data_IF_021392413142
#
_entry.id   IF_021392413142
#
_cell.length_a   1.000
_cell.length_b   1.000
_cell.length_c   1.000
_cell.angle_alpha   90.00
_cell.angle_beta   90.00
_cell.angle_gamma   90.00
#
_symmetry.space_group_name_H-M   'P 1'
#
loop_
_entity.id
_entity.type
_entity.pdbx_description
1 polymer ?
#
# COMPACT_ATOMS: atom_id res chain seq x y z
N UNK A 1 5.16 76.33 25.79
CA UNK A 1 6.00 75.42 25.50
C UNK A 1 5.57 73.90 25.80
N UNK A 2 4.50 73.26 25.04
CA UNK A 2 4.50 71.58 25.78
C UNK A 2 4.81 70.89 24.58
N UNK A 3 6.00 70.47 24.52
CA UNK A 3 6.52 69.59 23.30
C UNK A 3 5.34 68.41 24.03
N UNK A 4 4.49 67.65 22.72
CA UNK A 4 3.86 66.96 22.42
C UNK A 4 4.85 65.92 21.74
N UNK A 5 5.43 65.32 22.12
CA UNK A 5 6.47 64.01 21.54
C UNK A 5 5.15 63.37 21.25
N UNK A 6 5.41 63.29 19.46
CA UNK A 6 4.96 62.44 18.64
C UNK A 6 5.57 61.02 18.96
N UNK A 7 4.47 59.64 19.33
CA UNK A 7 4.59 58.34 19.77
C UNK A 7 4.63 58.23 18.40
N UNK A 8 6.10 57.57 18.06
CA UNK A 8 6.52 57.18 16.93
C UNK A 8 5.63 55.55 17.04
N UNK A 9 5.01 55.03 16.06
CA UNK A 9 3.84 53.79 15.74
C UNK A 9 5.07 53.07 15.84
N UNK A 10 4.63 52.05 16.80
CA UNK A 10 5.54 50.51 16.86
C UNK A 10 5.55 49.87 15.19
N UNK A 11 6.77 49.36 14.74
CA UNK A 11 7.00 49.40 13.74
C UNK A 11 5.53 47.60 13.79
N UNK A 12 4.84 47.69 12.68
CA UNK A 12 3.75 46.78 12.75
C UNK A 12 4.38 45.08 12.27
N UNK A 13 4.90 44.49 12.87
CA UNK A 13 5.63 43.22 12.53
C UNK A 13 4.33 42.51 11.55
N UNK A 14 5.03 42.70 10.12
CA UNK A 14 4.50 41.53 9.45
C UNK A 14 4.31 40.21 9.73
N UNK A 15 3.55 39.35 9.97
CA UNK A 15 3.20 37.79 10.27
C UNK A 15 3.22 37.43 9.04
N UNK A 16 3.97 36.63 8.97
CA UNK A 16 3.72 35.93 6.90
C UNK A 16 2.57 35.26 7.65
N UNK A 17 1.42 35.31 6.37
CA UNK A 17 0.32 34.32 6.43
C UNK A 17 0.50 32.87 6.38
N UNK A 18 1.95 32.27 6.10
CA UNK A 18 2.17 30.60 6.92
C UNK A 18 2.47 30.73 8.09
N UNK A 19 2.99 31.46 8.68
CA UNK A 19 3.31 31.85 9.96
C UNK A 19 1.91 31.88 11.14
N UNK A 20 0.85 32.68 10.10
CA UNK A 20 -0.72 32.72 10.88
C UNK A 20 -1.54 31.30 10.31
N UNK A 21 -1.12 30.54 9.22
CA UNK A 21 -1.82 29.85 8.99
C UNK A 21 -1.88 28.27 10.10
N UNK A 22 0.02 28.39 10.36
CA UNK A 22 0.00 27.53 11.19
C UNK A 22 0.09 27.14 12.56
N UNK A 23 -0.11 28.48 12.86
CA UNK A 23 -0.50 29.04 14.52
C UNK A 23 -2.23 28.36 14.63
N UNK A 24 -2.79 28.67 13.13
CA UNK A 24 -3.66 27.99 13.34
C UNK A 24 -4.34 26.72 13.26
N UNK A 25 -3.01 25.88 12.96
CA UNK A 25 -3.38 24.46 12.68
C UNK A 25 -3.00 24.19 14.06
N UNK A 26 -1.76 24.71 14.67
CA UNK A 26 -1.40 24.04 16.31
C UNK A 26 -2.63 24.35 17.13
N UNK A 27 -3.48 25.25 17.01
CA UNK A 27 -4.20 25.51 17.92
C UNK A 27 -5.55 24.59 17.57
N UNK A 28 -5.69 24.03 16.67
CA UNK A 28 -6.32 23.03 16.65
C UNK A 28 -6.15 21.79 16.83
N UNK A 29 -6.18 21.02 18.12
CA UNK A 29 -6.00 20.19 18.69
C UNK A 29 -6.73 18.30 17.91
N UNK A 30 -7.67 18.32 17.21
CA UNK A 30 -7.76 17.63 16.60
C UNK A 30 -7.27 17.02 14.99
N UNK A 31 -6.78 18.74 14.53
CA UNK A 31 -6.23 18.56 13.21
C UNK A 31 -4.95 17.94 13.10
N UNK A 32 -3.95 18.76 14.81
CA UNK A 32 -2.77 17.76 15.21
C UNK A 32 -3.23 16.64 15.05
N UNK A 33 -3.58 16.20 15.77
CA UNK A 33 -3.67 14.36 15.67
C UNK A 33 -4.03 13.61 14.62
N UNK A 34 -4.47 14.37 14.01
CA UNK A 34 -4.83 13.32 12.59
C UNK A 34 -3.64 13.91 11.56
N UNK A 35 -2.89 14.38 11.50
CA UNK A 35 -1.44 15.11 11.44
C UNK A 35 -0.59 13.98 11.72
N UNK A 36 -0.59 14.04 12.88
CA UNK A 36 0.19 12.91 13.73
C UNK A 36 0.06 11.68 13.07
N UNK A 37 -1.03 11.16 13.20
CA UNK A 37 -1.55 9.92 12.52
C UNK A 37 -1.02 9.27 11.16
N UNK A 38 -1.39 10.74 10.36
CA UNK A 38 -1.10 10.55 9.03
C UNK A 38 0.38 10.32 8.60
N UNK A 39 1.23 11.05 9.35
CA UNK A 39 2.23 11.06 9.29
C UNK A 39 3.20 9.35 9.73
N UNK A 40 2.29 9.08 10.90
CA UNK A 40 2.51 7.56 11.10
C UNK A 40 2.08 6.54 10.38
N UNK A 41 1.13 6.38 9.73
CA UNK A 41 0.68 5.66 8.72
C UNK A 41 1.76 5.88 7.40
N UNK A 42 2.49 7.51 7.34
CA UNK A 42 2.98 7.56 5.79
C UNK A 42 4.16 6.80 6.35
N UNK A 43 5.13 6.79 7.32
CA UNK A 43 6.09 6.10 7.62
C UNK A 43 6.20 4.85 7.37
N UNK A 44 5.42 4.04 8.30
CA UNK A 44 5.08 2.91 8.22
C UNK A 44 4.35 2.36 6.84
N UNK A 45 3.86 3.20 5.67
CA UNK A 45 3.93 2.31 4.45
C UNK A 45 4.90 2.70 3.90
N UNK A 46 5.68 3.79 4.05
CA UNK A 46 6.66 3.59 2.93
C UNK A 46 7.53 2.59 3.66
N UNK A 47 8.06 2.68 5.07
CA UNK A 47 9.31 2.14 5.43
C UNK A 47 8.68 0.35 5.47
N UNK A 48 7.76 0.34 5.76
CA UNK A 48 7.34 -1.43 6.55
C UNK A 48 7.41 -1.97 5.24
N UNK A 49 7.09 -1.82 3.79
CA UNK A 49 7.76 -2.81 2.95
C UNK A 49 9.17 -3.58 3.20
N UNK A 50 10.15 -2.50 3.23
CA UNK A 50 11.54 -2.94 3.91
C UNK A 50 11.56 -3.87 5.16
N UNK A 51 10.98 -4.02 5.95
CA UNK A 51 11.33 -3.82 7.31
C UNK A 51 10.25 -5.75 7.50
N UNK A 52 9.50 -5.90 6.51
CA UNK A 52 8.43 -7.17 6.59
C UNK A 52 9.54 -8.11 6.19
N UNK A 53 9.12 -9.48 6.58
CA UNK A 53 10.00 -10.39 6.26
C UNK A 53 9.56 -11.24 4.78
N UNK A 54 8.49 -10.16 4.09
CA UNK A 54 7.97 -11.21 2.90
C UNK A 54 7.75 -10.18 1.94
N UNK A 55 8.30 -11.17 0.78
CA UNK A 55 7.41 -9.82 -0.13
C UNK A 55 6.07 -9.96 -0.89
N UNK A 56 5.70 -8.66 -0.94
CA UNK A 56 4.08 -8.60 -1.41
C UNK A 56 3.80 -9.65 -2.52
N UNK A 57 4.64 -9.65 -3.30
CA UNK A 57 4.53 -10.92 -4.64
C UNK A 57 4.75 -12.30 -4.32
N UNK A 58 5.10 -12.59 -3.51
CA UNK A 58 5.55 -13.87 -3.06
C UNK A 58 3.87 -14.75 -2.78
N UNK A 59 3.85 -16.17 -3.32
CA UNK A 59 3.06 -16.94 -2.62
C UNK A 59 3.45 -18.20 -2.40
N UNK A 60 2.55 -18.24 -1.19
CA UNK A 60 2.70 -19.47 -0.39
C UNK A 60 1.62 -20.54 -0.54
N UNK A 61 1.92 -21.33 -1.16
CA UNK A 61 0.63 -22.03 -1.76
C UNK A 61 0.12 -23.42 -0.78
N UNK A 62 1.30 -23.37 0.75
CA UNK A 62 1.09 -24.54 1.67
C UNK A 62 0.81 -23.59 2.44
N UNK A 63 0.32 -22.46 2.60
CA UNK A 63 0.07 -21.16 3.24
C UNK A 63 -1.59 -20.58 2.83
N UNK A 64 -2.61 -21.44 2.39
CA UNK A 64 -3.76 -20.25 1.56
C UNK A 64 -4.92 -20.82 2.97
N UNK A 65 -4.87 -18.92 3.02
CA UNK A 65 -6.47 -18.63 4.27
C UNK A 65 -5.76 -18.69 5.54
N UNK A 66 -4.68 -18.54 5.89
CA UNK A 66 -4.10 -18.93 7.25
C UNK A 66 -4.63 -17.53 8.10
N UNK A 67 -4.66 -17.69 9.27
CA UNK A 67 -5.64 -16.96 10.31
C UNK A 67 -4.24 -15.75 10.71
N UNK A 68 -4.46 -14.78 11.02
CA UNK A 68 -3.20 -13.75 11.45
C UNK A 68 -2.77 -14.94 12.79
N UNK A 69 -1.34 -14.67 12.97
CA UNK A 69 -0.72 -15.13 14.38
C UNK A 69 1.03 -14.72 14.66
N UNK A 70 0.54 -14.23 15.77
CA UNK A 70 2.33 -14.32 16.34
C UNK A 70 3.29 -15.18 16.05
N UNK A 71 2.90 -16.72 16.28
CA UNK A 71 3.63 -17.71 16.25
C UNK A 71 3.91 -18.11 14.78
N UNK A 72 5.03 -18.82 14.12
CA UNK A 72 5.45 -19.09 13.65
C UNK A 72 4.90 -20.47 13.12
N UNK A 73 4.38 -20.16 10.90
CA UNK A 73 3.75 -21.76 11.01
C UNK A 73 5.05 -22.65 10.08
N UNK A 74 4.84 -23.50 10.02
CA UNK A 74 3.80 -24.49 10.47
C UNK A 74 3.83 -24.75 11.47
N UNK A 75 2.32 -24.74 12.33
CA UNK A 75 2.10 -25.10 13.64
C UNK A 75 2.14 -26.99 13.82
N UNK A 76 2.52 -27.34 14.91
CA UNK A 76 3.25 -28.36 15.41
C UNK A 76 1.89 -29.64 14.88
N UNK A 77 0.83 -28.93 14.68
CA UNK A 77 -0.65 -29.58 14.25
C UNK A 77 -0.55 -30.22 12.92
N UNK A 78 -0.01 -29.24 12.16
CA UNK A 78 -0.02 -28.99 10.74
C UNK A 78 1.52 -29.79 10.21
N UNK A 79 2.10 -30.00 10.29
CA UNK A 79 3.58 -30.55 9.94
C UNK A 79 3.01 -32.15 9.28
N UNK A 80 2.45 -32.88 10.19
CA UNK A 80 2.05 -34.38 9.72
C UNK A 80 1.06 -34.01 7.97
N UNK A 81 0.34 -32.89 8.01
CA UNK A 81 -0.36 -32.66 7.06
C UNK A 81 0.35 -31.89 6.21
N UNK A 82 1.46 -30.91 5.90
CA UNK A 82 2.27 -30.17 5.45
C UNK A 82 3.15 -31.58 4.64
N UNK A 83 3.65 -32.45 5.50
CA UNK A 83 4.42 -34.27 4.71
C UNK A 83 3.77 -34.94 4.06
N UNK A 84 2.46 -34.99 5.00
CA UNK A 84 1.49 -36.17 3.59
C UNK A 84 1.73 -35.62 2.35
N UNK A 85 0.96 -33.90 2.41
CA UNK A 85 1.01 -33.35 0.68
C UNK A 85 1.74 -33.52 -0.06
N UNK A 86 3.08 -33.33 0.39
CA UNK A 86 4.47 -33.35 -0.24
C UNK A 86 5.11 -34.71 -0.59
N UNK A 87 4.73 -36.02 0.24
CA UNK A 87 5.00 -36.88 0.15
C UNK A 87 3.74 -37.50 -0.96
N UNK A 88 2.93 -37.41 -0.71
CA UNK A 88 1.88 -37.95 -2.07
C UNK A 88 2.50 -36.99 -3.58
N UNK A 89 2.68 -35.87 -3.71
CA UNK A 89 3.75 -35.10 -4.67
C UNK A 89 4.46 -35.87 -5.11
N UNK A 90 4.93 -36.96 -4.33
CA UNK A 90 6.39 -37.62 -4.83
C UNK A 90 5.88 -38.99 -5.12
N UNK A 91 4.42 -39.58 -4.65
CA UNK A 91 4.13 -40.86 -5.19
C UNK A 91 4.42 -41.89 -4.52
N UNK A 92 4.93 -41.53 -3.10
CA UNK A 92 5.22 -42.64 -2.00
C UNK A 92 4.31 -42.54 -1.30
N UNK A 93 4.05 -43.15 -0.27
CA UNK A 93 3.63 -43.43 1.33
C UNK A 93 4.57 -43.41 2.61
N UNK A 94 3.83 -42.50 3.63
CA UNK A 94 4.59 -42.35 4.69
C UNK A 94 4.54 -43.50 5.81
N UNK A 95 5.68 -44.50 5.72
CA UNK A 95 6.04 -45.46 6.89
C UNK A 95 6.14 -45.07 8.24
N UNK A 96 7.09 -43.81 8.42
CA UNK A 96 7.09 -43.48 9.82
C UNK A 96 7.61 -42.41 9.74
N UNK A 97 7.29 -41.66 10.59
CA UNK A 97 7.88 -39.91 10.70
C UNK A 97 8.07 -39.64 11.84
N UNK A 98 9.29 -38.95 12.59
CA UNK A 98 9.23 -38.12 14.06
C UNK A 98 10.25 -36.79 13.58
N UNK A 99 9.48 -36.10 14.80
CA UNK A 99 10.46 -34.53 14.71
C UNK A 99 11.59 -35.00 15.33
N UNK A 100 12.96 -34.43 15.09
CA UNK A 100 14.16 -33.93 15.71
C UNK A 100 14.97 -32.87 15.79
N UNK A 101 14.02 -32.29 16.56
CA UNK A 101 14.61 -30.42 16.96
C UNK A 101 13.65 -29.78 15.91
N UNK A 102 14.39 -29.36 14.82
CA UNK A 102 13.52 -28.62 14.02
C UNK A 102 13.82 -29.23 12.41
N UNK A 103 14.38 -30.63 12.47
CA UNK A 103 14.32 -31.17 11.17
C UNK A 103 12.97 -32.60 11.71
N UNK A 104 12.20 -33.13 10.01
CA UNK A 104 11.68 -33.70 10.67
C UNK A 104 12.37 -35.01 9.73
N UNK A 105 12.17 -36.33 10.22
CA UNK A 105 13.06 -37.79 9.42
C UNK A 105 11.78 -37.86 9.06
N UNK A 106 11.35 -38.58 8.17
CA UNK A 106 10.50 -39.71 7.21
C UNK A 106 11.02 -40.34 6.54
N UNK A 107 10.62 -41.40 6.96
CA UNK A 107 10.93 -43.16 6.51
C UNK A 107 9.43 -43.56 5.45
N UNK A 108 9.80 -43.32 3.99
CA UNK A 108 8.95 -43.62 2.95
C UNK A 108 8.97 -44.43 2.18
N UNK A 109 7.70 -44.90 1.11
CA UNK A 109 7.65 -46.62 1.10
C UNK A 109 6.95 -46.19 -0.38
N UNK A 110 7.51 -46.78 -1.26
CA UNK A 110 6.66 -46.68 -2.87
C UNK A 110 6.77 -47.73 -3.03
N UNK A 111 5.77 -48.39 -4.53
CA UNK A 111 5.55 -49.62 -5.67
C UNK A 111 6.93 -49.57 -6.64
N UNK A 112 7.28 -48.37 -6.72
CA UNK A 112 8.71 -48.23 -7.70
C UNK A 112 9.94 -47.76 -7.17
N UNK A 113 11.14 -47.38 -7.87
CA UNK A 113 12.44 -47.09 -7.39
C UNK A 113 12.41 -45.72 -6.94
N UNK A 114 12.69 -45.05 -5.91
CA UNK A 114 12.51 -43.99 -5.70
C UNK A 114 13.55 -42.95 -5.99
N UNK A 115 13.75 -42.62 -7.34
CA UNK A 115 14.82 -41.58 -7.78
C UNK A 115 14.77 -40.32 -6.59
N UNK A 116 16.33 -40.40 -6.69
CA UNK A 116 17.17 -39.47 -5.37
C UNK A 116 16.53 -37.67 -5.88
N UNK A 117 16.11 -37.47 -7.33
CA UNK A 117 15.57 -36.09 -7.38
C UNK A 117 13.82 -35.52 -7.08
N UNK A 118 14.04 -36.94 -6.59
CA UNK A 118 12.52 -36.69 -5.77
C UNK A 118 12.00 -36.30 -4.24
N UNK A 119 13.08 -36.17 -3.67
CA UNK A 119 13.31 -35.29 -2.73
C UNK A 119 13.56 -33.59 -2.74
N UNK A 120 13.31 -33.40 -3.87
CA UNK A 120 13.08 -31.57 -4.18
C UNK A 120 11.50 -31.58 -4.11
N UNK A 121 10.78 -32.33 -3.83
CA UNK A 121 9.57 -31.80 -3.62
C UNK A 121 8.89 -31.84 -2.24
N UNK A 122 9.69 -32.47 -1.52
CA UNK A 122 9.75 -31.77 -0.01
C UNK A 122 10.43 -30.22 0.18
N UNK A 123 11.50 -29.50 -0.78
CA UNK A 123 12.01 -28.53 -0.91
C UNK A 123 11.70 -27.71 -1.52
N UNK A 124 10.48 -28.18 -2.55
CA UNK A 124 9.50 -27.14 -3.30
C UNK A 124 8.14 -27.04 -2.36
N UNK A 125 8.21 -27.51 -1.05
CA UNK A 125 7.19 -26.96 0.00
C UNK A 125 7.77 -25.64 0.68
N UNK A 126 5.99 -24.99 1.20
CA UNK A 126 6.89 -23.63 1.86
C UNK A 126 7.05 -24.10 3.48
N UNK A 127 6.75 -25.17 3.89
CA UNK A 127 6.66 -25.68 4.95
C UNK A 127 8.40 -26.41 5.35
N UNK A 128 9.24 -26.91 4.25
CA UNK A 128 10.85 -27.71 4.82
C UNK A 128 11.24 -26.94 3.47
N UNK A 129 12.71 -27.76 4.19
CA UNK A 129 13.88 -27.20 3.60
C UNK A 129 15.06 -27.76 3.61
N UNK A 130 16.18 -27.96 2.82
CA UNK A 130 17.70 -28.51 3.11
C UNK A 130 17.21 -29.89 3.29
N UNK A 131 16.42 -30.52 2.47
CA UNK A 131 15.95 -32.11 2.59
C UNK A 131 17.45 -33.11 2.01
N UNK A 132 17.53 -34.16 3.11
CA UNK A 132 18.89 -34.79 2.63
C UNK A 132 18.06 -36.38 2.81
N UNK A 133 19.13 -37.50 1.94
CA UNK A 133 18.93 -38.19 2.08
C UNK A 133 19.36 -39.25 2.77
N UNK A 134 19.54 -39.43 4.36
CA UNK A 134 20.17 -40.15 4.55
C UNK A 134 19.76 -41.87 5.10
N UNK A 135 19.29 -42.48 4.37
CA UNK A 135 19.38 -43.67 3.99
C UNK A 135 18.22 -44.58 3.21
N UNK A 136 18.62 -45.68 1.87
CA UNK A 136 18.08 -45.84 1.13
C UNK A 136 18.17 -47.81 1.00
N UNK A 137 16.57 -48.48 0.73
CA UNK A 137 17.01 -49.25 0.59
C UNK A 137 17.47 -50.11 -0.46
N UNK A 138 18.51 -51.20 -0.38
CA UNK A 138 19.35 -52.07 -1.78
C UNK A 138 18.21 -51.70 -2.78
N UNK A 139 16.70 -52.57 -2.57
CA UNK A 139 15.94 -52.02 -3.48
C UNK A 139 15.46 -50.80 -3.88
N UNK A 140 16.01 -49.90 -3.34
CA UNK A 140 15.15 -48.14 -3.68
C UNK A 140 13.80 -48.11 -3.62
N UNK A 141 13.38 -48.93 -2.47
CA UNK A 141 11.39 -49.14 -2.04
C UNK A 141 11.23 -48.55 -1.34
N UNK A 142 12.33 -48.01 -0.07
CA UNK A 142 11.84 -47.51 0.68
C UNK A 142 13.58 -46.39 1.27
N UNK A 143 13.66 -44.93 1.53
CA UNK A 143 13.97 -44.36 1.54
C UNK A 143 13.55 -43.39 2.77
N UNK A 144 14.53 -43.04 3.80
CA UNK A 144 14.60 -42.11 4.99
C UNK A 144 15.46 -41.02 4.23
N UNK A 145 14.18 -39.92 4.55
CA UNK A 145 15.19 -38.61 4.25
C UNK A 145 14.86 -37.86 5.43
N UNK A 146 15.79 -36.81 5.60
CA UNK A 146 15.87 -35.52 6.93
C UNK A 146 15.36 -34.12 6.34
N UNK A 147 14.55 -33.35 6.76
CA UNK A 147 14.34 -31.78 5.92
C UNK A 147 13.94 -31.00 7.07
N UNK A 148 14.39 -29.68 7.04
CA UNK A 148 14.60 -29.32 8.15
C UNK A 148 13.23 -28.17 7.91
N UNK A 149 12.97 -27.68 8.92
CA UNK A 149 11.50 -26.96 8.78
C UNK A 149 11.52 -25.51 8.91
N UNK A 150 10.55 -24.87 7.87
CA UNK A 150 11.05 -23.85 7.19
C UNK A 150 10.11 -22.85 8.47
N UNK A 151 10.13 -21.83 9.35
CA UNK A 151 9.23 -21.17 10.34
C UNK A 151 8.79 -20.00 9.72
N UNK A 152 7.92 -20.01 9.30
CA UNK A 152 7.06 -18.43 8.60
C UNK A 152 6.19 -17.81 9.55
N UNK A 153 6.43 -16.51 9.32
CA UNK A 153 5.80 -15.58 10.10
C UNK A 153 4.39 -14.62 9.39
N UNK A 154 3.37 -15.06 9.61
CA UNK A 154 2.39 -14.32 8.93
C UNK A 154 1.11 -13.39 10.10
N UNK A 155 2.05 -12.48 10.30
CA UNK A 155 0.95 -11.32 11.39
C UNK A 155 -0.26 -10.96 10.67
N UNK A 156 -0.83 -10.57 9.51
CA UNK A 156 -2.19 -10.35 9.11
C UNK A 156 -2.99 -11.58 8.26
N UNK A 157 -1.77 -13.22 8.32
CA UNK A 157 -2.79 -14.40 7.93
C UNK A 157 -2.43 -13.59 6.34
N UNK A 158 -2.90 -14.87 5.63
CA UNK A 158 -2.56 -14.85 4.09
C UNK A 158 -4.02 -15.18 3.61
N UNK A 159 -4.27 -14.33 2.49
CA UNK A 159 -4.92 -14.19 1.41
C UNK A 159 -5.26 -15.57 0.81
N UNK A 160 -6.24 -15.55 -0.66
CA UNK A 160 -7.09 -17.33 -0.77
C UNK A 160 -5.51 -17.56 -1.88
N UNK A 161 -4.71 -16.99 -1.97
CA UNK A 161 -3.35 -17.67 -3.13
C UNK A 161 -2.59 -17.71 -2.20
N UNK A 162 -2.30 -17.64 -0.71
CA UNK A 162 -1.25 -17.51 0.15
C UNK A 162 -0.27 -16.61 0.80
N UNK A 163 -0.85 -15.36 -0.27
CA UNK A 163 0.21 -14.32 -0.04
C UNK A 163 -0.02 -13.69 1.20
N UNK A 164 1.51 -12.77 1.90
CA UNK A 164 0.84 -12.28 3.16
C UNK A 164 0.59 -11.38 3.12
N UNK A 165 -0.66 -10.66 4.22
CA UNK A 165 -1.28 -9.77 3.71
C UNK A 165 -0.64 -8.52 4.73
N UNK A 166 0.09 -8.50 5.43
CA UNK A 166 0.94 -7.85 6.10
C UNK A 166 1.99 -6.52 5.02
N UNK A 167 2.33 -7.42 4.25
CA UNK A 167 3.33 -7.28 3.04
C UNK A 167 2.76 -6.33 2.14
N UNK A 168 1.24 -7.18 2.02
CA UNK A 168 0.55 -6.33 0.71
C UNK A 168 -0.21 -5.17 0.99
N UNK A 169 -0.71 -5.27 2.45
CA UNK A 169 -1.45 -3.48 2.92
C UNK A 169 -0.57 -2.63 3.49
N UNK A 170 0.89 -2.97 3.66
CA UNK A 170 1.78 -1.93 3.62
C UNK A 170 2.58 -1.19 2.55
N UNK A 171 1.96 -2.18 1.38
CA UNK A 171 2.58 -1.87 0.06
C UNK A 171 1.82 -0.88 -0.39
N UNK A 172 -0.31 -1.84 -0.35
CA UNK A 172 -0.96 -1.07 -1.08
C UNK A 172 -1.41 0.50 -0.19
N UNK A 173 -0.46 0.76 0.81
CA UNK A 173 -0.56 2.12 1.81
C UNK A 173 -0.11 2.90 1.01
N UNK A 174 1.29 2.59 0.58
CA UNK A 174 2.35 3.01 0.15
C UNK A 174 1.77 3.74 -1.17
N UNK A 175 1.44 2.79 -1.83
CA UNK A 175 0.36 3.27 -3.49
C UNK A 175 -0.70 4.87 -3.27
N UNK A 176 -0.87 3.86 -2.29
CA UNK A 176 -2.93 5.01 -2.02
C UNK A 176 -2.19 6.11 -1.35
N UNK A 177 -1.21 6.19 -0.57
CA UNK A 177 -0.46 7.87 0.04
C UNK A 177 0.25 8.56 -1.22
N UNK A 178 0.94 7.98 -2.06
CA UNK A 178 1.69 8.26 -3.40
C UNK A 178 0.12 8.90 -4.33
N UNK A 179 -0.83 8.19 -4.46
CA UNK A 179 -2.04 8.44 -5.21
C UNK A 179 -2.59 10.18 -4.61
N UNK A 180 -3.22 9.85 -3.18
CA UNK A 180 -3.92 10.95 -2.14
C UNK A 180 -2.51 12.41 -2.35
N UNK A 181 -1.38 12.24 -2.03
CA UNK A 181 -0.53 13.35 -2.31
C UNK A 181 -0.26 13.92 -4.03
N UNK A 182 -0.02 13.34 -4.79
CA UNK A 182 0.25 13.58 -6.43
C UNK A 182 -1.48 14.20 -6.61
N UNK A 183 -2.88 13.90 -6.52
CA UNK A 183 -3.45 14.05 -6.95
C UNK A 183 -3.74 15.27 -6.30
N UNK A 184 -4.06 15.74 -4.72
CA UNK A 184 -3.44 16.58 -4.12
C UNK A 184 -2.99 18.05 -4.87
N UNK A 185 -2.06 17.58 -5.25
CA UNK A 185 -0.77 18.75 -6.05
C UNK A 185 -0.68 18.98 -7.33
N UNK A 186 -1.58 17.57 -8.01
CA UNK A 186 -2.32 18.52 -9.59
C UNK A 186 -3.55 19.53 -8.91
N UNK A 187 -4.45 18.80 -8.11
CA UNK A 187 -5.57 19.23 -7.39
C UNK A 187 -5.42 20.91 -7.34
N UNK A 188 -4.49 21.18 -6.57
CA UNK A 188 -3.97 22.72 -6.05
C UNK A 188 -3.04 23.42 -7.11
N UNK A 189 -2.01 22.68 -7.96
CA UNK A 189 -1.54 23.58 -8.55
C UNK A 189 -2.39 24.31 -10.21
N UNK A 190 -3.14 22.81 -10.59
CA UNK A 190 -3.85 23.36 -11.73
C UNK A 190 -5.33 23.79 -11.29
N UNK A 191 -5.74 23.33 -10.46
CA UNK A 191 -6.93 24.29 -9.90
C UNK A 191 -7.21 25.35 -9.46
N UNK A 192 -6.32 26.52 -8.71
CA UNK A 192 -5.39 27.26 -8.21
C UNK A 192 -5.24 27.43 -8.99
N UNK A 193 -4.29 27.40 -10.38
CA UNK A 193 -3.89 28.01 -11.68
C UNK A 193 -5.51 28.80 -12.14
N UNK A 194 -6.37 27.76 -12.62
CA UNK A 194 -7.35 27.85 -13.24
C UNK A 194 -8.46 28.65 -13.15
N UNK A 195 -9.01 28.65 -11.61
CA UNK A 195 -9.79 28.84 -10.78
C UNK A 195 -9.64 30.18 -11.03
N UNK A 196 -8.48 30.89 -10.13
CA UNK A 196 -8.04 32.18 -10.11
C UNK A 196 -8.10 33.03 -11.24
N UNK A 197 -7.16 32.36 -12.92
CA UNK A 197 -7.57 33.05 -13.94
C UNK A 197 -8.76 33.38 -14.23
N UNK A 198 -9.70 32.41 -14.03
CA UNK A 198 -11.05 32.38 -14.42
C UNK A 198 -11.75 33.51 -13.81
N UNK A 199 -12.04 33.24 -12.40
CA UNK A 199 -12.15 34.57 -11.16
C UNK A 199 -11.39 35.91 -11.51
N UNK A 200 -10.65 36.24 -11.97
CA UNK A 200 -9.75 37.54 -12.02
C UNK A 200 -10.18 37.99 -13.40
N UNK A 201 -10.14 37.35 -14.34
CA UNK A 201 -10.35 37.74 -15.94
C UNK A 201 -11.64 38.24 -15.92
N UNK A 202 -13.28 37.18 -15.44
CA UNK A 202 -14.24 37.68 -15.20
C UNK A 202 -14.55 37.38 -16.63
N UNK A 203 -16.43 38.00 -16.99
CA UNK A 203 -16.61 38.27 -17.96
C UNK A 203 -16.87 36.96 -19.10
N UNK A 204 -16.69 36.91 -20.17
CA UNK A 204 -16.62 35.82 -21.50
C UNK A 204 -15.70 34.96 -20.88
N UNK A 205 -14.53 35.31 -20.45
CA UNK A 205 -13.29 34.22 -19.94
C UNK A 205 -13.73 33.13 -19.31
N UNK A 206 -14.15 33.57 -17.93
CA UNK A 206 -14.76 33.03 -16.83
C UNK A 206 -15.22 32.33 -17.29
N UNK A 207 -16.90 32.64 -18.14
CA UNK A 207 -17.74 31.91 -18.23
C UNK A 207 -17.31 30.15 -19.56
N UNK A 208 -16.35 30.44 -20.31
CA UNK A 208 -16.02 29.74 -21.40
C UNK A 208 -15.15 28.84 -20.61
N UNK A 209 -14.40 29.30 -19.41
CA UNK A 209 -13.57 28.45 -18.77
C UNK A 209 -14.26 27.17 -17.84
N UNK A 210 -15.30 28.07 -17.30
CA UNK A 210 -16.40 27.49 -16.50
C UNK A 210 -17.34 26.46 -17.02
N UNK A 211 -17.77 26.44 -18.28
CA UNK A 211 -18.35 25.66 -19.25
C UNK A 211 -17.68 24.53 -19.72
N UNK A 212 -16.54 24.57 -20.04
CA UNK A 212 -14.97 23.56 -20.04
C UNK A 212 -15.17 22.32 -18.60
N UNK A 213 -15.16 22.98 -17.54
CA UNK A 213 -15.13 22.59 -15.73
C UNK A 213 -16.61 21.92 -15.79
N UNK A 214 -17.60 22.21 -15.78
CA UNK A 214 -18.90 22.00 -16.33
C UNK A 214 -19.40 20.46 -17.20
N UNK A 215 -19.20 20.60 -18.38
CA UNK A 215 -19.19 19.80 -18.98
C UNK A 215 -18.12 18.61 -18.53
N UNK A 216 -16.73 18.33 -18.14
CA UNK A 216 -15.89 17.90 -17.61
C UNK A 216 -16.86 17.04 -16.38
N UNK A 217 -17.09 17.73 -15.43
CA UNK A 217 -18.17 17.37 -14.21
C UNK A 217 -19.05 16.69 -14.55
N UNK A 218 -19.73 16.85 -15.71
CA UNK A 218 -20.93 16.07 -16.18
C UNK A 218 -20.69 14.54 -16.37
N UNK A 219 -19.46 14.33 -16.59
CA UNK A 219 -18.97 12.73 -16.48
C UNK A 219 -19.26 11.91 -15.44
N UNK A 220 -19.71 11.32 -15.09
CA UNK A 220 -19.75 9.83 -13.97
C UNK A 220 -18.41 9.59 -13.91
N UNK A 221 -18.19 10.37 -12.66
CA UNK A 221 -16.34 9.79 -12.37
C UNK A 221 -16.11 7.87 -12.32
N UNK A 222 -16.88 7.52 -11.79
CA UNK A 222 -16.79 6.13 -11.74
C UNK A 222 -16.68 5.41 -13.05
N UNK A 223 -17.51 5.62 -14.41
CA UNK A 223 -17.54 5.32 -15.32
C UNK A 223 -16.13 5.92 -16.13
N UNK A 224 -15.17 7.36 -16.16
CA UNK A 224 -14.43 7.64 -16.69
C UNK A 224 -13.19 7.08 -16.21
N UNK A 225 -12.99 6.15 -14.86
CA UNK A 225 -12.07 6.10 -14.67
C UNK A 225 -11.68 4.08 -15.02
N UNK A 226 -13.29 3.74 -15.10
CA UNK A 226 -13.49 2.19 -15.55
C UNK A 226 -12.93 2.02 -16.66
N UNK A 227 -13.52 2.70 -17.62
CA UNK A 227 -13.13 2.83 -19.07
C UNK A 227 -11.93 3.30 -19.36
N UNK A 228 -10.88 4.05 -18.73
CA UNK A 228 -9.39 4.25 -18.59
C UNK A 228 -8.40 2.84 -18.33
N UNK A 229 -9.34 2.08 -17.01
CA UNK A 229 -8.52 0.76 -16.66
C UNK A 229 -8.66 -0.17 -18.01
N UNK A 230 -10.16 -0.16 -17.81
CA UNK A 230 -10.33 -1.29 -19.39
C UNK A 230 -9.36 -1.17 -20.57
N UNK A 231 -9.47 0.09 -21.00
CA UNK A 231 -8.89 0.30 -22.69
C UNK A 231 -7.00 0.88 -22.39
N UNK A 232 -6.40 0.77 -21.03
CA UNK A 232 -5.28 0.60 -20.92
C UNK A 232 -4.33 -0.27 -20.20
N UNK A 233 -5.75 -1.11 -19.23
CA UNK A 233 -5.09 -2.00 -18.26
C UNK A 233 -4.70 -1.59 -16.77
N UNK A 234 -4.06 -2.55 -16.41
CA UNK A 234 -3.68 -2.22 -14.81
C UNK A 234 -2.17 -1.46 -14.71
N UNK A 235 -2.20 -0.36 -15.03
CA UNK A 235 -1.24 0.64 -14.82
C UNK A 235 -1.41 1.59 -14.11
N UNK A 236 -0.66 1.60 -12.86
CA UNK A 236 -0.59 2.41 -11.73
C UNK A 236 -0.72 3.90 -12.03
N UNK A 237 0.38 4.01 -13.09
CA UNK A 237 0.08 5.75 -13.72
C UNK A 237 -0.70 6.40 -14.13
N UNK A 238 -1.81 5.08 -15.12
CA UNK A 238 -3.04 6.18 -15.44
C UNK A 238 -4.00 6.01 -14.28
N UNK A 239 -4.23 5.22 -13.33
CA UNK A 239 -4.94 5.42 -11.86
C UNK A 239 -4.62 7.24 -11.71
N UNK A 240 -2.82 7.18 -11.41
CA UNK A 240 -2.62 8.71 -10.92
C UNK A 240 -3.15 9.70 -12.25
N UNK A 241 -3.02 9.95 -13.30
CA UNK A 241 -3.49 10.69 -14.67
C UNK A 241 -5.25 10.51 -14.31
N UNK A 242 -5.67 9.30 -14.20
CA UNK A 242 -7.45 9.53 -14.17
C UNK A 242 -7.93 10.69 -13.09
N UNK A 243 -7.37 10.29 -11.77
CA UNK A 243 -7.79 10.81 -10.41
C UNK A 243 -7.16 12.24 -10.61
N UNK A 244 -5.81 12.51 -10.54
CA UNK A 244 -5.24 13.92 -11.17
C UNK A 244 -6.18 14.58 -12.13
N UNK A 245 -6.75 14.14 -13.16
CA UNK A 245 -7.67 14.87 -14.12
C UNK A 245 -8.42 14.95 -13.76
N UNK A 246 -9.39 14.78 -12.70
CA UNK A 246 -10.75 15.09 -12.17
C UNK A 246 -11.12 16.11 -10.99
N UNK A 247 -9.77 15.48 -10.19
CA UNK A 247 -9.86 16.46 -8.57
C UNK A 247 -9.30 17.60 -8.88
N UNK A 248 -8.73 18.28 -10.03
CA UNK A 248 -8.43 19.77 -9.99
C UNK A 248 -9.86 20.27 -10.36
N UNK A 249 -11.02 19.91 -10.76
CA UNK A 249 -12.07 20.43 -11.21
C UNK A 249 -12.67 21.25 -9.98
N UNK A 250 -12.90 20.96 -8.61
CA UNK A 250 -13.15 21.02 -8.00
C UNK A 250 -12.55 22.32 -6.93
N UNK A 251 -11.28 21.98 -6.82
CA UNK A 251 -10.20 23.49 -6.62
C UNK A 251 -10.62 24.21 -6.98
N UNK A 252 -10.32 24.13 -8.84
CA UNK A 252 -10.41 25.48 -9.80
C UNK A 252 -11.76 26.10 -9.27
N UNK A 253 -13.03 25.56 -9.16
CA UNK A 253 -14.51 25.81 -8.58
C UNK A 253 -14.49 27.01 -7.52
N UNK A 254 -13.84 26.42 -6.38
CA UNK A 254 -13.55 26.80 -5.31
C UNK A 254 -13.00 28.26 -5.18
N UNK A 255 -11.19 27.92 -5.76
CA UNK A 255 -10.24 29.02 -6.11
C UNK A 255 -11.17 30.06 -6.80
N UNK A 256 -11.85 29.64 -7.73
CA UNK A 256 -12.70 31.22 -8.61
C UNK A 256 -13.83 31.64 -7.46
N UNK A 257 -14.54 31.00 -7.13
CA UNK A 257 -14.87 32.01 -6.15
C UNK A 257 -14.38 32.72 -4.78
N UNK A 258 -13.32 32.48 -4.09
CA UNK A 258 -12.55 33.14 -3.75
C UNK A 258 -11.73 34.31 -4.50
N UNK A 259 -11.59 33.94 -5.94
CA UNK A 259 -10.85 35.04 -6.55
C UNK A 259 -11.45 36.33 -7.14
N UNK A 260 -13.33 35.81 -7.66
CA UNK A 260 -14.01 36.71 -7.22
C UNK A 260 -14.77 37.53 -6.49
N UNK A 261 -14.67 36.96 -5.11
CA UNK A 261 -14.61 37.84 -4.00
C UNK A 261 -13.52 38.82 -3.75
N UNK A 262 -12.34 38.39 -3.54
CA UNK A 262 -11.22 39.13 -3.25
C UNK A 262 -10.56 40.32 -4.62
N UNK A 263 -11.63 40.37 -5.68
CA UNK A 263 -11.33 40.90 -6.76
C UNK A 263 -12.34 42.70 -6.17
N UNK A 264 -13.41 42.11 -5.83
CA UNK A 264 -14.43 43.18 -5.31
C UNK A 264 -13.74 43.76 -4.30
N UNK A 265 -12.66 43.77 -3.25
CA UNK A 265 -12.16 44.38 -2.36
C UNK A 265 -11.50 45.53 -2.93
N UNK A 266 -11.44 46.20 -1.72
CA UNK A 266 -11.17 48.26 -2.16
C UNK A 266 -9.51 48.24 -2.54
N UNK A 267 -8.84 47.47 -2.04
CA UNK A 267 -7.44 47.19 -2.14
C UNK A 267 -6.76 46.83 -3.28
N UNK A 268 -7.88 46.00 -4.35
CA UNK A 268 -7.46 45.49 -5.47
C UNK A 268 -8.15 46.53 -6.91
N UNK A 269 -9.00 47.53 -6.29
CA UNK A 269 -9.39 48.68 -7.30
C UNK A 269 -8.63 50.07 -6.75
N UNK A 270 -8.06 50.41 -5.60
CA UNK A 270 -7.09 51.02 -5.14
C UNK A 270 -5.53 50.94 -6.14
#
# INVERSE_FOLDING_TARGET
>A
MTDLAVAVPEPIVGRSLWGNAWARLKRNRAAMFSLYYLAFITVISVFGPMVVPHEYTTIYGDYVRMPPSLSAYPKPDMIQGALTDAIKRMRANIKEWHQDGNRVIVTVTSTRPIDDRNIRYLDRSDAFDDTRIENKSADGLEVTMSSAIKQQYFYFGTDNTGRDLLSRTLMAGRISLAIGLLAGVVAGVIGVIYGATAGFAGGRVDEVMMRIVDVLYSLPFIFFVIMLVVFFGRNFVLMFLAVGAVLWLDMARIVRGQALSIRRQEYVQA
#
